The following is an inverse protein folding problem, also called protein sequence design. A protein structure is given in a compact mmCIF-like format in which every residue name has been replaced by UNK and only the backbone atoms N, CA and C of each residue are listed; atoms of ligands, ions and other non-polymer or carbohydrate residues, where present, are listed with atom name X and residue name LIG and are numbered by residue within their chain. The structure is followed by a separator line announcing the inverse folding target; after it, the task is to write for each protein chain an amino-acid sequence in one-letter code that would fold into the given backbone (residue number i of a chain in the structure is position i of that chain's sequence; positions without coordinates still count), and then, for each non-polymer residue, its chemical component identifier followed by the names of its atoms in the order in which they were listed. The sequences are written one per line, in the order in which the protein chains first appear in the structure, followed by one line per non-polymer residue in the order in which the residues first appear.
data_IF_565013254723
#
_entry.id   IF_565013254723
#
_cell.length_a   1.000
_cell.length_b   1.000
_cell.length_c   1.000
_cell.angle_alpha   90.00
_cell.angle_beta   90.00
_cell.angle_gamma   90.00
#
_symmetry.space_group_name_H-M   'P 1'
#
loop_
_entity.id
_entity.type
_entity.pdbx_description
1 polymer ?
#
# COMPACT_ATOMS: atom_id res chain seq x y z
N UNK A 1 10.55 6.95 -22.83
CA UNK A 1 9.49 7.88 -21.83
C UNK A 1 10.04 9.27 -22.02
N UNK A 2 8.57 9.96 -22.85
CA UNK A 2 9.04 11.43 -22.97
C UNK A 2 8.80 12.19 -21.54
N UNK A 3 8.52 13.16 -21.41
CA UNK A 3 8.74 14.17 -20.45
C UNK A 3 7.48 14.46 -19.52
N UNK A 4 6.54 14.08 -20.23
CA UNK A 4 4.76 14.05 -19.70
C UNK A 4 4.50 12.90 -19.19
N UNK A 5 5.15 11.63 -19.79
CA UNK A 5 5.02 10.22 -19.26
C UNK A 5 5.86 10.02 -17.75
N UNK A 6 6.92 11.09 -17.68
CA UNK A 6 7.99 11.15 -16.55
C UNK A 6 7.08 11.25 -15.12
N UNK A 7 6.49 12.69 -15.84
CA UNK A 7 6.01 13.35 -14.84
C UNK A 7 4.01 12.15 -14.29
N UNK A 8 3.92 11.93 -15.18
CA UNK A 8 2.56 11.27 -14.88
C UNK A 8 2.91 9.78 -14.02
N UNK A 9 3.80 9.67 -14.24
CA UNK A 9 4.49 8.54 -13.41
C UNK A 9 4.96 8.73 -12.22
N UNK A 10 5.35 10.19 -11.75
CA UNK A 10 5.76 10.42 -10.51
C UNK A 10 4.46 10.53 -9.60
N UNK A 11 3.17 11.14 -10.22
CA UNK A 11 1.78 11.40 -10.05
C UNK A 11 1.41 10.03 -9.79
N UNK A 12 1.45 9.38 -10.29
CA UNK A 12 0.89 7.96 -10.43
C UNK A 12 1.73 7.19 -8.85
N UNK A 13 2.97 7.31 -8.73
CA UNK A 13 3.51 6.84 -7.64
C UNK A 13 3.05 7.33 -6.54
N UNK A 14 2.89 8.50 -6.34
CA UNK A 14 2.48 9.52 -5.16
C UNK A 14 0.79 8.59 -4.65
N UNK A 15 0.26 8.46 -5.74
CA UNK A 15 -1.46 8.36 -5.33
C UNK A 15 -1.45 6.98 -5.04
N UNK A 16 -0.42 5.65 -5.64
CA UNK A 16 -0.50 4.62 -5.34
C UNK A 16 -0.15 4.62 -3.91
N UNK A 17 0.77 4.90 -3.44
CA UNK A 17 1.72 4.80 -1.60
C UNK A 17 0.19 5.35 -0.96
N UNK A 18 -0.30 6.58 -1.20
CA UNK A 18 -1.33 6.63 -0.49
C UNK A 18 -2.65 5.99 -0.80
N UNK A 19 -2.64 5.60 -1.91
CA UNK A 19 -3.89 4.75 -1.84
C UNK A 19 -4.15 3.14 -0.84
N UNK A 20 -2.56 2.85 -1.28
CA UNK A 20 -2.33 1.41 -0.70
C UNK A 20 -2.17 1.37 1.10
N UNK A 21 -2.14 2.75 1.67
CA UNK A 21 -2.17 3.28 2.78
C UNK A 21 -3.98 3.05 3.37
N UNK A 22 -4.45 3.30 2.24
CA UNK A 22 -5.90 3.88 2.44
C UNK A 22 -6.47 2.48 2.82
N UNK A 23 -6.23 1.40 2.24
CA UNK A 23 -6.06 0.26 2.04
C UNK A 23 -5.87 -1.01 3.14
N UNK A 24 -4.68 -0.19 3.56
CA UNK A 24 -3.95 -0.88 4.55
C UNK A 24 -4.88 -0.69 6.02
N UNK A 25 -5.67 0.58 6.33
CA UNK A 25 -6.21 0.86 7.57
C UNK A 25 -7.48 0.01 7.32
N UNK A 26 -8.39 -0.06 6.32
CA UNK A 26 -9.19 -0.87 6.13
C UNK A 26 -9.40 -2.16 6.59
N UNK A 27 -7.48 -2.58 5.76
CA UNK A 27 -7.89 -4.17 6.11
C UNK A 27 -7.10 -4.12 8.07
N UNK A 28 -6.60 -3.56 8.31
CA UNK A 28 -6.53 -3.24 10.08
C UNK A 28 -8.16 -3.75 10.32
N UNK A 29 -8.73 -2.68 10.23
CA UNK A 29 -10.06 -2.33 10.73
C UNK A 29 -10.68 -3.95 10.50
N UNK A 30 -10.76 -4.50 9.24
CA UNK A 30 -11.02 -5.95 8.97
C UNK A 30 -10.69 -6.88 10.07
N UNK A 31 -9.35 -6.83 10.37
CA UNK A 31 -8.43 -7.78 11.18
C UNK A 31 -9.02 -8.07 12.06
N UNK A 32 -9.24 -6.93 12.60
CA UNK A 32 -10.12 -6.99 14.14
C UNK A 32 -11.26 -6.76 14.42
N UNK A 33 -12.11 -6.65 13.20
CA UNK A 33 -13.70 -7.57 13.17
C UNK A 33 -13.14 -8.90 13.06
N UNK A 34 -12.71 -9.49 12.38
CA UNK A 34 -12.64 -10.89 12.29
C UNK A 34 -11.93 -11.78 13.26
N UNK A 35 -11.29 -11.08 14.02
CA UNK A 35 -10.95 -11.84 15.21
C UNK A 35 -12.00 -11.92 16.32
N UNK A 36 -12.90 -10.84 16.36
CA UNK A 36 -14.08 -10.58 17.57
C UNK A 36 -15.19 -11.80 16.91
N UNK A 37 -14.92 -12.02 15.54
CA UNK A 37 -16.08 -13.14 14.81
C UNK A 37 -15.25 -14.42 14.90
N UNK A 38 -13.94 -14.33 16.11
CA UNK A 38 -13.28 -15.91 16.08
C UNK A 38 -12.63 -16.62 14.75
N UNK A 39 -12.47 -15.67 13.75
CA UNK A 39 -11.71 -15.83 12.50
C UNK A 39 -10.36 -15.71 12.19
N UNK A 40 -9.71 -16.47 13.51
CA UNK A 40 -8.16 -16.25 13.72
C UNK A 40 -7.38 -16.24 12.28
N UNK A 41 -7.43 -16.97 11.12
CA UNK A 41 -6.57 -17.03 10.21
C UNK A 41 -6.96 -16.15 9.48
N UNK A 42 -8.24 -15.99 9.29
CA UNK A 42 -8.77 -14.45 8.46
C UNK A 42 -7.61 -13.22 8.92
N UNK A 43 -7.97 -12.87 10.32
CA UNK A 43 -7.26 -12.06 11.10
C UNK A 43 -5.66 -11.53 10.67
N UNK A 44 -5.23 -13.39 10.78
CA UNK A 44 -3.51 -13.13 10.23
C UNK A 44 -3.29 -12.84 8.56
N UNK A 45 -4.05 -13.74 7.41
CA UNK A 45 -3.92 -13.27 6.41
C UNK A 45 -4.04 -11.47 6.20
N UNK A 46 -5.10 -10.97 6.65
CA UNK A 46 -5.63 -9.66 6.20
C UNK A 46 -4.47 -8.56 7.33
N UNK A 47 -3.64 -8.94 8.08
CA UNK A 47 -2.03 -8.55 8.88
C UNK A 47 -1.36 -8.53 7.87
N UNK A 48 -0.92 -9.71 7.26
CA UNK A 48 -0.31 -10.17 6.47
C UNK A 48 -0.53 -9.32 5.07
N UNK A 49 -1.95 -8.95 4.64
CA UNK A 49 -1.72 -8.22 3.61
C UNK A 49 -1.36 -6.92 3.68
N UNK A 50 -1.27 -6.48 4.66
CA UNK A 50 -1.34 -5.17 5.45
C UNK A 50 0.41 -4.65 5.46
N UNK A 51 1.05 -5.95 5.81
CA UNK A 51 2.47 -5.76 5.91
C UNK A 51 3.18 -5.54 4.08
N UNK A 52 2.70 -6.37 3.18
CA UNK A 52 2.84 -6.71 1.91
C UNK A 52 2.89 -5.27 1.38
N UNK A 53 1.28 -4.71 1.65
CA UNK A 53 1.02 -3.10 1.34
C UNK A 53 2.61 -2.08 1.83
N UNK A 54 2.29 -2.21 3.00
CA UNK A 54 3.75 -1.01 3.45
C UNK A 54 5.47 -2.06 2.55
N UNK A 55 5.70 -3.01 2.01
CA UNK A 55 6.60 -3.20 1.34
C UNK A 55 6.37 -3.00 0.38
N UNK A 56 5.26 -3.21 -0.68
CA UNK A 56 4.79 -2.32 -1.64
C UNK A 56 5.46 -0.80 -1.34
N UNK A 57 4.88 0.03 -0.34
CA UNK A 57 5.15 1.25 -0.24
C UNK A 57 6.44 1.73 -0.32
N UNK A 58 7.71 1.23 0.40
CA UNK A 58 8.96 1.30 0.12
C UNK A 58 9.42 1.17 -0.73
N UNK A 59 9.02 0.62 -2.17
CA UNK A 59 9.61 0.15 -3.30
C UNK A 59 8.60 1.23 -3.75
N UNK A 60 7.75 1.92 -3.87
CA UNK A 60 7.05 2.98 -4.59
C UNK A 60 7.62 4.10 -4.44
N UNK A 61 7.98 4.60 -3.01
CA UNK A 61 8.80 5.90 -2.21
C UNK A 61 10.27 5.55 -3.11
N UNK A 62 10.90 4.23 -3.23
CA UNK A 62 12.36 4.60 -3.67
C UNK A 62 12.10 5.09 -4.99
N UNK A 63 10.93 3.81 -5.93
CA UNK A 63 11.06 4.56 -7.29
C UNK A 63 10.73 6.04 -7.25
N UNK A 64 9.93 6.84 -6.91
CA UNK A 64 9.35 8.09 -6.62
C UNK A 64 10.70 9.28 -6.27
N UNK A 65 11.67 8.45 -5.29
CA UNK A 65 12.92 9.22 -5.50
C UNK A 65 13.75 9.22 -6.33
N UNK A 66 14.02 7.80 -7.37
CA UNK A 66 14.95 8.02 -8.19
C UNK A 66 14.07 8.80 -9.63
N UNK A 67 13.08 9.29 -9.44
CA UNK A 67 12.51 9.90 -10.11
C UNK A 67 12.80 11.43 -10.08
N UNK A 68 12.95 11.83 -9.14
CA UNK A 68 13.14 13.25 -8.65
C UNK A 68 14.93 13.45 -8.85
N UNK A 69 15.35 12.56 -8.99
CA UNK A 69 17.07 12.68 -9.11
C UNK A 69 18.01 12.10 -10.39
#
# INVERSE_FOLDING_TARGET
MDEAEKEKLRILLGYWIEHNREHGEEFKEWAEKSRDLGEAMVCEDLLDAVQHMDKANEFLLRALRRLRG
#
